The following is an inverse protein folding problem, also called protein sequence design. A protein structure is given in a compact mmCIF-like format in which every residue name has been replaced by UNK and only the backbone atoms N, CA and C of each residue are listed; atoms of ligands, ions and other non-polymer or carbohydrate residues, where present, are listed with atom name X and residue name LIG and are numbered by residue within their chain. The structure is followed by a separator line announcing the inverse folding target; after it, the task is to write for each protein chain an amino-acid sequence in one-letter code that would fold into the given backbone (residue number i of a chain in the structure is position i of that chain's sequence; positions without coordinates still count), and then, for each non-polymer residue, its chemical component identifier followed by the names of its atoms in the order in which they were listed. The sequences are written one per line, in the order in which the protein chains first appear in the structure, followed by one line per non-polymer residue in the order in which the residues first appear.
data_IF_878552398171
#
_entry.id   IF_878552398171
#
_cell.length_a   1.000
_cell.length_b   1.000
_cell.length_c   1.000
_cell.angle_alpha   90.00
_cell.angle_beta   90.00
_cell.angle_gamma   90.00
#
_symmetry.space_group_name_H-M   'P 1'
#
loop_
_entity.id
_entity.type
_entity.pdbx_description
1 polymer ?
#
# COMPACT_ATOMS: atom_id res chain seq x y z
N UNK A 1 18.10 -1.23 -8.44
CA UNK A 1 18.17 -1.95 -7.26
C UNK A 1 16.03 -1.24 -6.68
N UNK A 2 15.58 -1.93 -6.28
CA UNK A 2 13.92 -1.69 -5.90
C UNK A 2 13.32 -2.61 -4.62
N UNK A 3 12.96 -1.69 -3.93
CA UNK A 3 11.67 -2.29 -3.10
C UNK A 3 10.90 -2.74 -3.66
N UNK A 4 10.62 -3.78 -3.83
CA UNK A 4 9.05 -4.55 -3.79
C UNK A 4 8.20 -4.18 -3.01
N UNK A 5 6.74 -4.02 -3.14
CA UNK A 5 6.00 -3.62 -2.62
C UNK A 5 4.79 -4.25 -2.26
N UNK A 6 4.14 -4.77 -1.59
CA UNK A 6 3.02 -5.50 -1.59
C UNK A 6 1.64 -4.48 -0.91
N UNK A 7 0.59 -3.97 -1.45
CA UNK A 7 -0.44 -2.92 -1.10
C UNK A 7 -1.51 -3.72 -0.98
N UNK A 8 -1.98 -3.23 0.34
CA UNK A 8 -3.29 -3.81 0.78
C UNK A 8 -4.74 -2.47 1.10
N UNK A 9 -5.57 -2.52 0.52
CA UNK A 9 -6.76 -1.73 0.93
C UNK A 9 -7.89 -2.35 1.52
N UNK A 10 -8.30 -1.46 2.46
CA UNK A 10 -9.25 -2.06 3.09
C UNK A 10 -10.50 -1.18 3.82
N UNK A 11 -11.76 -2.28 3.48
CA UNK A 11 -13.31 -1.18 3.75
C UNK A 11 -13.13 -1.53 5.10
N UNK A 12 -13.41 -0.77 6.36
CA UNK A 12 -14.05 -1.35 7.45
C UNK A 12 -16.06 -1.35 7.71
N UNK A 13 -15.87 -2.74 8.16
CA UNK A 13 -17.76 -3.21 8.62
C UNK A 13 -17.63 -4.33 8.15
N UNK A 14 -17.45 -5.28 8.84
CA UNK A 14 -17.14 -6.94 9.31
C UNK A 14 -18.50 -7.62 9.68
N UNK A 15 -18.89 -6.99 9.51
CA UNK A 15 -20.87 -7.35 10.50
C UNK A 15 -22.03 -7.16 9.24
N UNK A 16 -21.04 -7.08 7.61
CA UNK A 16 -22.31 -7.61 6.82
C UNK A 16 -21.75 -8.33 6.15
N UNK A 17 -22.12 -9.66 5.57
CA UNK A 17 -22.23 -10.69 4.72
C UNK A 17 -21.14 -9.85 3.40
N UNK A 18 -19.64 -10.35 3.41
CA UNK A 18 -18.74 -9.88 2.60
C UNK A 18 -19.24 -10.21 1.18
N UNK A 19 -19.33 -9.51 0.26
CA UNK A 19 -19.55 -9.72 -1.32
C UNK A 19 -18.66 -9.18 -2.01
N UNK A 20 -18.31 -9.71 -3.15
CA UNK A 20 -17.33 -9.27 -3.55
C UNK A 20 -18.24 -8.56 -5.16
N UNK A 21 -18.42 -7.21 -4.97
CA UNK A 21 -18.93 -6.60 -6.13
C UNK A 21 -18.30 -6.13 -7.60
N UNK A 22 -17.35 -5.37 -6.77
CA UNK A 22 -16.40 -4.40 -7.76
C UNK A 22 -15.29 -5.28 -8.27
N UNK A 23 -15.62 -5.45 -9.90
CA UNK A 23 -14.39 -5.98 -10.77
C UNK A 23 -13.89 -5.14 -11.56
N UNK A 24 -12.48 -4.51 -12.16
CA UNK A 24 -11.72 -3.99 -12.74
C UNK A 24 -11.84 -4.47 -14.57
N UNK A 25 -11.99 -3.79 -15.48
CA UNK A 25 -12.04 -4.31 -16.72
C UNK A 25 -11.19 -4.72 -17.03
N UNK A 26 -11.57 -6.30 -17.52
CA UNK A 26 -11.24 -7.46 -18.68
C UNK A 26 -10.13 -7.54 -19.62
N UNK A 27 -10.45 -6.23 -20.44
CA UNK A 27 -10.13 -6.09 -21.46
C UNK A 27 -10.36 -4.23 -22.39
N UNK A 28 -9.48 -4.26 -23.21
CA UNK A 28 -9.55 -2.81 -23.28
C UNK A 28 -11.05 -2.25 -24.35
N UNK A 29 -12.12 -3.47 -24.28
CA UNK A 29 -13.27 -2.85 -24.59
C UNK A 29 -14.61 -2.84 -23.75
N UNK A 30 -14.11 -3.57 -22.64
CA UNK A 30 -14.66 -3.65 -21.65
C UNK A 30 -14.69 -2.65 -20.37
N UNK A 31 -15.43 -2.06 -19.85
CA UNK A 31 -15.43 -1.27 -18.76
C UNK A 31 -15.78 -1.53 -17.37
N UNK A 32 -15.00 -2.53 -16.35
CA UNK A 32 -15.52 -2.65 -15.15
C UNK A 32 -15.79 -1.26 -14.04
N UNK A 33 -16.58 -1.71 -13.00
CA UNK A 33 -17.16 -0.63 -12.31
C UNK A 33 -16.04 -1.31 -11.10
N UNK A 34 -15.24 -0.21 -10.83
CA UNK A 34 -14.05 0.10 -9.39
C UNK A 34 -14.76 0.01 -8.35
N UNK A 35 -14.25 -0.06 -7.08
CA UNK A 35 -14.56 0.08 -6.30
C UNK A 35 -14.01 -1.17 -5.08
N UNK A 36 -13.94 -1.43 -3.61
CA UNK A 36 -13.95 -2.00 -2.42
C UNK A 36 -15.27 -2.63 -1.79
N UNK A 37 -16.19 -3.70 -2.01
CA UNK A 37 -17.21 -3.67 -0.93
C UNK A 37 -16.45 -3.82 0.25
N UNK A 38 -17.55 -3.48 1.48
CA UNK A 38 -17.58 -3.53 2.30
C UNK A 38 -16.94 -4.69 3.25
N UNK A 39 -15.85 -4.67 4.07
CA UNK A 39 -15.12 -5.60 4.46
C UNK A 39 -14.43 -6.76 3.23
N UNK A 40 -14.40 -6.19 2.14
CA UNK A 40 -13.14 -6.78 1.44
C UNK A 40 -12.02 -5.82 1.60
N UNK A 41 -10.95 -6.64 0.53
CA UNK A 41 -9.54 -5.88 0.26
C UNK A 41 -9.23 -5.78 -0.95
N UNK A 42 -8.37 -4.90 -1.59
CA UNK A 42 -7.71 -5.03 -3.17
C UNK A 42 -6.36 -5.17 -2.38
N UNK A 43 -6.13 -6.25 -3.31
CA UNK A 43 -4.53 -6.28 -3.26
C UNK A 43 -3.49 -6.30 -4.25
N UNK A 44 -2.63 -5.25 -4.34
CA UNK A 44 -1.55 -5.52 -5.36
C UNK A 44 -0.28 -6.08 -5.08
N UNK A 45 -0.18 -7.40 -5.67
CA UNK A 45 0.70 -7.95 -5.27
C UNK A 45 2.22 -7.36 -5.94
N UNK A 46 3.37 -8.00 -5.16
CA UNK A 46 4.61 -7.43 -5.17
C UNK A 46 5.18 -7.51 -6.75
N UNK A 47 4.83 -8.37 -7.59
CA UNK A 47 5.54 -8.76 -8.67
C UNK A 47 4.30 -7.51 -9.88
N UNK A 48 3.62 -7.54 -9.32
CA UNK A 48 2.69 -6.18 -10.28
C UNK A 48 3.85 -4.92 -9.99
N UNK A 49 3.83 -4.32 -12.26
CA UNK A 49 4.30 -3.23 -12.18
C UNK A 49 4.30 -2.10 -11.41
N UNK A 50 4.97 -0.65 -11.12
CA UNK A 50 4.69 -0.20 -10.28
C UNK A 50 4.79 0.04 -8.92
N UNK A 51 5.04 -1.44 -8.59
CA UNK A 51 4.70 -1.58 -7.00
C UNK A 51 5.93 -1.55 -6.10
N UNK A 52 6.82 -0.39 -6.56
CA UNK A 52 8.31 -0.32 -6.24
C UNK A 52 8.65 1.00 -6.47
N UNK A 53 9.90 0.94 -5.68
CA UNK A 53 10.39 2.31 -5.02
C UNK A 53 11.78 2.05 -5.16
N UNK A 54 12.40 2.69 -6.49
CA UNK A 54 13.83 2.67 -7.42
C UNK A 54 14.74 3.59 -6.12
N UNK A 55 15.48 2.74 -5.46
CA UNK A 55 16.65 2.80 -4.45
C UNK A 55 18.00 2.70 -5.51
N UNK A 56 17.88 2.53 -6.46
CA UNK A 56 19.32 2.73 -7.31
C UNK A 56 20.25 3.89 -7.19
N UNK A 57 19.87 4.89 -7.06
CA UNK A 57 20.82 6.00 -6.58
C UNK A 57 20.52 6.06 -4.89
N UNK A 58 20.24 5.71 -4.02
CA UNK A 58 20.30 5.84 -2.67
C UNK A 58 21.19 4.83 -1.75
N UNK A 59 22.49 5.39 -1.21
CA UNK A 59 23.28 5.58 -0.90
C UNK A 59 23.15 4.27 0.32
N UNK A 60 23.90 3.22 1.04
CA UNK A 60 23.83 2.78 1.95
C UNK A 60 23.51 3.43 3.58
N UNK A 61 22.39 3.13 4.45
CA UNK A 61 22.07 3.73 5.01
C UNK A 61 21.19 3.44 6.30
N UNK A 62 20.44 4.09 6.90
CA UNK A 62 18.82 4.12 7.86
C UNK A 62 17.84 5.32 7.38
N UNK A 63 17.17 4.45 6.92
CA UNK A 63 16.29 5.01 6.37
C UNK A 63 14.61 4.62 6.85
N UNK A 64 13.69 5.99 6.70
CA UNK A 64 11.86 5.55 7.04
C UNK A 64 11.20 5.28 5.94
N UNK A 65 10.95 3.94 5.60
CA UNK A 65 9.73 3.90 4.83
C UNK A 65 8.41 4.26 5.43
N UNK A 66 7.62 5.06 4.16
CA UNK A 66 6.50 5.80 4.76
C UNK A 66 5.34 5.42 3.76
N UNK A 67 4.72 5.06 3.77
CA UNK A 67 3.31 5.04 2.45
C UNK A 67 2.22 5.44 3.18
N UNK A 68 1.28 6.16 2.37
CA UNK A 68 0.47 7.03 2.75
C UNK A 68 -1.06 6.73 1.59
N UNK A 69 -2.18 5.83 1.90
CA UNK A 69 -2.91 5.46 1.11
C UNK A 69 -4.61 6.82 1.38
N UNK A 70 -4.64 7.07 0.14
CA UNK A 70 -5.63 8.08 0.13
C UNK A 70 -5.35 9.48 0.65
N UNK A 71 -3.89 9.94 0.28
CA UNK A 71 -3.32 11.55 0.77
C UNK A 71 -3.71 12.80 0.63
N UNK A 72 -4.24 12.69 -0.51
CA UNK A 72 -5.02 14.00 -0.92
C UNK A 72 -6.76 13.95 -0.90
N UNK A 73 -7.09 13.10 0.32
CA UNK A 73 -8.34 13.31 1.26
C UNK A 73 -9.28 12.96 -0.04
N UNK A 74 -9.54 11.92 -1.52
CA UNK A 74 -10.53 12.67 -2.51
C UNK A 74 -11.60 11.14 -2.08
N UNK A 75 -11.22 10.41 -1.30
CA UNK A 75 -12.36 9.58 -1.22
C UNK A 75 -12.75 9.70 0.20
N UNK A 76 -14.08 10.01 0.74
CA UNK A 76 -14.16 10.12 2.31
C UNK A 76 -14.74 8.61 3.03
N UNK A 77 -13.79 8.61 4.00
CA UNK A 77 -13.50 7.59 5.26
C UNK A 77 -14.28 7.62 5.91
N UNK A 78 -14.29 7.01 6.87
CA UNK A 78 -15.12 6.73 8.56
C UNK A 78 -14.32 6.94 9.49
N UNK A 79 -12.97 7.29 9.15
CA UNK A 79 -11.82 7.47 9.90
C UNK A 79 -10.60 7.52 8.90
N UNK A 80 -9.61 8.45 8.96
CA UNK A 80 -8.18 8.42 8.68
C UNK A 80 -7.01 7.82 9.40
N UNK A 81 -7.51 7.94 10.52
CA UNK A 81 -6.27 7.27 11.68
C UNK A 81 -5.58 6.04 11.10
N UNK A 82 -5.93 5.15 10.47
CA UNK A 82 -5.05 4.09 9.91
C UNK A 82 -4.43 4.36 8.30
N UNK A 83 -4.37 5.35 7.58
CA UNK A 83 -4.16 5.30 6.42
C UNK A 83 -2.53 5.27 6.25
N UNK A 84 -1.24 5.09 7.17
CA UNK A 84 -0.17 5.32 7.10
C UNK A 84 0.65 4.20 7.09
N UNK A 85 1.47 3.45 6.63
CA UNK A 85 2.22 2.86 7.66
C UNK A 85 3.46 3.41 7.09
N UNK A 86 4.27 3.32 8.02
CA UNK A 86 5.61 3.68 8.95
C UNK A 86 6.67 2.15 9.37
N UNK A 87 7.83 2.50 8.51
CA UNK A 87 8.44 1.56 8.92
C UNK A 87 10.42 1.89 9.04
N UNK A 88 10.86 1.26 9.75
CA UNK A 88 12.45 1.14 9.50
C UNK A 88 12.83 0.37 8.36
N UNK A 89 13.80 1.39 7.31
CA UNK A 89 14.48 0.68 6.12
C UNK A 89 15.64 0.92 6.96
N UNK A 90 16.49 -0.44 6.43
CA UNK A 90 17.95 -0.34 6.45
C UNK A 90 18.49 -1.08 4.88
N UNK A 91 19.03 0.12 4.73
CA UNK A 91 19.90 -0.19 2.55
C UNK A 91 21.35 -0.31 3.51
N UNK A 92 21.73 -2.11 2.87
CA UNK A 92 22.75 -2.42 3.69
C UNK A 92 23.96 -2.21 2.65
N UNK A 93 25.25 -1.79 3.05
CA UNK A 93 26.06 -1.24 2.75
C UNK A 93 27.09 -2.85 2.32
N UNK A 94 26.88 -3.33 2.53
CA UNK A 94 27.24 -4.67 2.26
C UNK A 94 27.04 -5.04 0.54
N UNK A 95 26.05 -4.95 0.16
CA UNK A 95 25.18 -5.14 -1.09
C UNK A 95 24.12 -6.36 -1.24
N UNK A 96 23.70 -6.79 0.38
CA UNK A 96 23.50 -7.98 0.44
C UNK A 96 21.31 -7.85 0.39
N UNK A 97 21.18 -7.00 0.93
CA UNK A 97 19.66 -6.66 0.46
C UNK A 97 18.69 -5.55 1.63
N UNK A 98 17.95 -4.65 1.35
CA UNK A 98 16.93 -4.23 2.10
C UNK A 98 16.25 -4.71 3.16
N UNK A 99 16.22 -4.30 4.21
CA UNK A 99 15.18 -4.86 5.01
C UNK A 99 14.07 -3.50 5.75
N UNK A 100 12.65 -3.93 5.58
CA UNK A 100 11.95 -3.27 6.16
C UNK A 100 11.61 -4.14 7.95
N UNK A 101 11.60 -3.36 9.08
CA UNK A 101 11.79 -3.65 10.31
C UNK A 101 10.37 -2.88 11.09
N UNK A 102 9.72 -2.99 11.95
CA UNK A 102 9.38 -2.43 13.02
C UNK A 102 7.93 -1.67 12.31
N UNK A 103 7.48 -2.27 11.23
CA UNK A 103 6.57 -1.83 10.78
C UNK A 103 5.17 -1.33 11.42
N UNK A 104 4.76 -0.17 11.28
CA UNK A 104 3.44 0.17 12.05
C UNK A 104 2.33 0.53 11.25
N UNK A 105 0.96 0.68 11.74
CA UNK A 105 -0.01 1.30 10.95
C UNK A 105 -0.37 2.54 12.12
N UNK A 106 -0.22 3.94 11.29
CA UNK A 106 -0.39 5.21 12.34
C UNK A 106 -1.37 6.41 11.46
N UNK A 107 -1.62 7.53 11.93
CA UNK A 107 -2.31 8.07 11.26
C UNK A 107 -0.97 9.16 10.75
N UNK A 108 -1.37 9.28 9.14
CA UNK A 108 -0.51 10.15 8.42
C UNK A 108 -0.13 11.19 8.47
N UNK A 109 -0.71 11.98 9.73
CA UNK A 109 -0.32 13.25 10.56
C UNK A 109 0.74 13.50 11.39
N UNK A 110 1.40 11.52 12.05
CA UNK A 110 2.07 11.28 12.88
C UNK A 110 3.52 10.61 11.86
N UNK A 111 3.52 11.02 11.12
CA UNK A 111 4.65 10.74 10.21
C UNK A 111 5.56 11.23 9.60
#
# INVERSE_FOLDING_TARGET
LAIKLASVWRTVNAHLVTRKKFICSTSLSIRGDQGISPGCMDYYLHDYDCQWIDITDVPPGFYEFRAIFNPNLVVPEVSYANNAVHCNLAVDISGIGTQLKNCKIIHPLDL
#
